data_IF_611592416581
#
_entry.id   IF_611592416581
#
_cell.length_a   1.000
_cell.length_b   1.000
_cell.length_c   1.000
_cell.angle_alpha   90.00
_cell.angle_beta   90.00
_cell.angle_gamma   90.00
#
_symmetry.space_group_name_H-M   'P 1'
#
loop_
_entity.id
_entity.type
_entity.pdbx_description
1 polymer ?
#
# COMPACT_ATOMS: atom_id res chain seq x y z
N UNK A 1 10.18 -1.91 31.22
CA UNK A 1 10.68 -3.14 30.11
C UNK A 1 9.55 -2.50 29.01
N UNK A 2 9.87 -2.25 27.99
CA UNK A 2 9.17 -1.48 27.07
C UNK A 2 8.90 -2.67 26.34
N UNK A 3 7.64 -3.08 26.70
CA UNK A 3 6.98 -4.05 25.39
C UNK A 3 6.22 -3.56 24.44
N UNK A 4 6.47 -3.25 23.64
CA UNK A 4 6.54 -2.82 22.57
C UNK A 4 5.97 -4.40 21.82
N UNK A 5 4.24 -4.15 21.84
CA UNK A 5 3.76 -5.27 21.36
C UNK A 5 4.27 -6.10 20.06
N UNK A 6 4.25 -7.13 20.15
CA UNK A 6 4.77 -8.25 19.17
C UNK A 6 3.87 -8.27 18.14
N UNK A 7 2.67 -7.26 18.24
CA UNK A 7 1.68 -7.04 17.43
C UNK A 7 1.87 -6.30 16.08
N UNK A 8 3.28 -5.24 16.48
CA UNK A 8 3.99 -4.66 15.53
C UNK A 8 4.38 -5.47 13.83
N UNK A 9 4.23 -6.47 14.07
CA UNK A 9 4.24 -7.23 12.62
C UNK A 9 3.27 -7.58 11.73
N UNK A 10 2.95 -6.43 11.92
CA UNK A 10 1.18 -6.81 10.95
C UNK A 10 1.94 -6.17 9.13
N UNK A 11 1.41 -7.17 8.53
CA UNK A 11 1.50 -7.55 7.08
C UNK A 11 3.13 -7.82 6.48
N UNK A 12 3.74 -8.60 6.42
CA UNK A 12 4.47 -8.91 5.87
C UNK A 12 4.03 -10.23 4.73
N UNK A 13 3.13 -10.19 4.09
CA UNK A 13 2.94 -10.69 3.18
C UNK A 13 2.61 -10.17 1.96
N UNK A 14 3.64 -9.94 1.14
CA UNK A 14 3.94 -8.98 -0.57
C UNK A 14 3.88 -7.85 -0.60
N UNK A 15 5.47 -7.43 0.22
CA UNK A 15 5.36 -6.18 0.74
C UNK A 15 6.24 -4.99 -0.91
N UNK A 16 6.28 -6.77 -1.45
CA UNK A 16 7.04 -6.14 -2.85
C UNK A 16 6.14 -5.78 -4.02
N UNK A 17 5.31 -6.85 -3.96
CA UNK A 17 4.33 -6.29 -5.39
C UNK A 17 3.98 -5.43 -4.52
N UNK A 18 2.94 -5.12 -3.35
CA UNK A 18 2.41 -4.20 -3.33
C UNK A 18 3.23 -2.51 -3.49
N UNK A 19 4.60 -2.51 -2.89
CA UNK A 19 5.43 -1.61 -3.35
C UNK A 19 5.73 -1.14 -4.33
N UNK A 20 5.86 -2.06 -5.10
CA UNK A 20 6.33 -1.56 -6.38
C UNK A 20 5.34 -1.74 -7.79
N UNK A 21 4.17 -1.91 -7.60
CA UNK A 21 2.71 -1.59 -8.00
C UNK A 21 2.35 -0.35 -7.75
N UNK A 22 2.64 0.35 -6.25
CA UNK A 22 2.11 1.82 -6.05
C UNK A 22 3.14 2.54 -6.25
N UNK A 23 4.12 2.45 -6.02
CA UNK A 23 5.65 3.30 -6.41
C UNK A 23 5.33 3.71 -8.35
N UNK A 24 4.98 2.21 -9.07
CA UNK A 24 5.07 2.23 -10.56
C UNK A 24 3.64 3.12 -10.83
N UNK A 25 2.30 3.10 -10.37
CA UNK A 25 0.88 3.82 -10.17
C UNK A 25 1.31 5.44 -9.90
N UNK A 26 1.92 6.23 -9.03
CA UNK A 26 2.12 6.87 -8.62
C UNK A 26 2.99 7.92 -9.41
N UNK A 27 4.37 6.91 -10.27
CA UNK A 27 4.89 7.83 -10.83
C UNK A 27 4.40 7.95 -12.61
N UNK A 28 3.42 6.97 -12.82
CA UNK A 28 2.88 7.62 -14.01
C UNK A 28 1.33 8.11 -13.93
N UNK A 29 1.25 8.37 -12.69
CA UNK A 29 0.19 9.70 -12.51
C UNK A 29 0.85 11.20 -12.72
N UNK A 30 2.10 10.86 -12.41
CA UNK A 30 2.65 12.39 -12.45
C UNK A 30 2.88 12.81 -14.10
N UNK A 31 2.33 11.83 -15.03
CA UNK A 31 2.79 12.40 -16.64
C UNK A 31 1.40 11.59 -17.24
N UNK A 32 0.88 11.00 -16.67
CA UNK A 32 -0.30 10.38 -17.52
C UNK A 32 -1.27 10.63 -16.54
N UNK A 33 -2.73 10.60 -17.66
CA UNK A 33 -4.19 10.57 -16.97
C UNK A 33 -4.73 9.39 -15.85
N UNK A 34 -4.97 9.82 -15.29
CA UNK A 34 -5.43 8.06 -14.28
C UNK A 34 -5.79 7.55 -15.11
N UNK A 35 -7.20 7.90 -15.70
CA UNK A 35 -8.11 6.79 -16.07
C UNK A 35 -7.26 6.26 -17.66
N UNK A 36 -6.30 6.75 -18.11
CA UNK A 36 -5.68 6.11 -19.42
C UNK A 36 -4.82 5.37 -19.06
N UNK A 37 -4.25 5.43 -17.58
CA UNK A 37 -3.51 4.03 -16.97
C UNK A 37 -4.25 2.70 -17.27
N UNK A 38 -3.66 1.67 -18.19
CA UNK A 38 -3.98 0.39 -17.65
C UNK A 38 -3.77 -0.14 -17.12
N UNK A 39 -4.21 -1.49 -16.48
CA UNK A 39 -3.66 -2.51 -15.89
C UNK A 39 -2.54 -3.14 -16.24
N UNK A 40 -2.46 -3.60 -17.77
CA UNK A 40 -1.67 -4.04 -18.55
C UNK A 40 -0.25 -3.00 -18.58
N UNK A 41 -0.65 -1.78 -19.06
CA UNK A 41 0.76 -0.85 -18.75
C UNK A 41 1.30 -0.56 -17.06
N UNK A 42 0.28 -0.72 -17.06
CA UNK A 42 0.64 -0.28 -15.00
C UNK A 42 1.81 -2.00 -14.91
N UNK A 43 1.22 -3.18 -14.71
CA UNK A 43 2.00 -4.53 -14.20
C UNK A 43 3.14 -4.52 -15.41
N UNK A 44 2.94 -4.36 -16.96
CA UNK A 44 4.55 -4.39 -17.34
C UNK A 44 5.65 -3.26 -16.60
N UNK A 45 5.17 -2.05 -16.24
CA UNK A 45 5.95 -1.27 -15.90
C UNK A 45 6.75 -1.24 -14.36
N UNK A 46 5.72 -2.05 -13.65
CA UNK A 46 6.12 -2.05 -12.11
C UNK A 46 6.83 -3.86 -12.10
N UNK A 47 7.18 -4.37 -13.73
CA UNK A 47 7.75 -5.90 -13.33
C UNK A 47 6.87 -7.40 -12.63
N UNK A 48 5.66 -6.86 -12.52
CA UNK A 48 5.09 -7.68 -11.92
C UNK A 48 3.78 -8.77 -12.60
N UNK A 49 4.18 -9.74 -12.95
CA UNK A 49 3.13 -10.91 -13.33
C UNK A 49 1.32 -10.44 -13.31
N UNK A 50 0.32 -10.16 -14.24
CA UNK A 50 -1.28 -9.80 -14.25
C UNK A 50 -1.67 -10.67 -13.05
N UNK A 51 -1.09 -11.85 -13.21
CA UNK A 51 -1.88 -12.96 -11.92
C UNK A 51 -1.51 -12.65 -9.99
N UNK A 52 -0.13 -11.96 -10.67
CA UNK A 52 -0.04 -11.41 -8.97
C UNK A 52 -0.76 -10.56 -8.43
N UNK A 53 -0.96 -9.39 -9.85
CA UNK A 53 -2.16 -8.25 -9.34
C UNK A 53 -3.56 -8.36 -9.22
N UNK A 54 -3.76 -9.32 -9.86
CA UNK A 54 -5.56 -9.14 -9.56
C UNK A 54 -4.99 -10.97 -8.42
N UNK A 55 -4.46 -11.52 -7.75
CA UNK A 55 -4.16 -11.75 -6.55
C UNK A 55 -4.29 -10.65 -4.98
N UNK A 56 -4.01 -9.32 -5.49
CA UNK A 56 -4.16 -8.55 -4.34
C UNK A 56 -4.97 -7.37 -4.97
N UNK A 57 -5.35 -7.24 -6.03
CA UNK A 57 -6.35 -5.86 -6.42
C UNK A 57 -7.10 -6.16 -7.33
N UNK A 58 -8.57 -5.73 -7.59
CA UNK A 58 -9.26 -6.00 -9.17
C UNK A 58 -9.23 -4.75 -9.56
N UNK A 59 -8.90 -3.57 -9.28
CA UNK A 59 -8.67 -2.53 -10.14
C UNK A 59 -7.79 -1.55 -9.28
N UNK A 60 -7.14 -0.53 -10.58
CA UNK A 60 -6.58 0.53 -10.21
C UNK A 60 -6.54 1.20 -9.12
N UNK A 61 -7.86 1.78 -8.83
CA UNK A 61 -8.47 2.31 -8.03
C UNK A 61 -8.31 1.68 -6.52
N UNK A 62 -7.77 0.18 -6.32
CA UNK A 62 -7.80 -0.56 -4.97
C UNK A 62 -6.73 -0.18 -4.07
N UNK A 63 -5.65 -0.31 -5.27
CA UNK A 63 -4.16 -0.07 -4.95
C UNK A 63 -4.46 1.60 -3.74
N UNK A 64 -5.05 2.52 -4.59
CA UNK A 64 -4.65 3.84 -3.83
C UNK A 64 -5.63 3.10 -2.36
N UNK A 65 -6.81 2.99 -2.85
CA UNK A 65 -7.53 2.79 -1.50
C UNK A 65 -7.07 2.03 -0.54
N UNK A 66 -6.29 1.06 -0.44
CA UNK A 66 -5.85 -0.03 0.34
C UNK A 66 -4.58 0.55 1.27
N UNK A 67 -3.89 1.29 0.15
CA UNK A 67 -2.46 2.17 0.44
C UNK A 67 -3.21 3.29 1.47
N UNK A 68 -4.58 3.83 1.45
CA UNK A 68 -5.00 5.21 1.89
C UNK A 68 -5.07 4.86 3.43
N UNK A 69 -6.14 3.48 3.66
CA UNK A 69 -6.47 2.21 4.72
C UNK A 69 -5.29 2.09 5.31
N UNK A 70 -3.73 1.64 5.04
CA UNK A 70 -3.16 1.62 5.56
C UNK A 70 -2.26 2.38 6.29
N UNK A 71 -2.30 3.70 6.11
CA UNK A 71 -2.21 4.87 5.98
C UNK A 71 -2.40 5.76 7.17
N UNK A 72 -3.88 5.68 7.14
CA UNK A 72 -5.18 5.74 8.21
C UNK A 72 -5.25 4.95 9.70
N UNK A 73 -4.80 3.55 9.17
CA UNK A 73 -4.46 2.78 10.62
C UNK A 73 -3.36 3.31 11.26
N UNK A 74 -2.17 3.62 10.73
CA UNK A 74 -0.85 4.04 10.68
C UNK A 74 -1.01 5.02 11.91
N UNK A 75 -1.64 6.23 11.52
CA UNK A 75 -1.89 7.50 11.87
C UNK A 75 -2.63 7.39 13.25
N UNK A 76 -4.19 6.69 12.60
CA UNK A 76 -4.51 6.08 13.99
C UNK A 76 -3.51 5.71 15.56
N UNK A 77 -3.41 4.62 14.89
CA UNK A 77 -2.11 3.60 16.08
C UNK A 77 -1.17 4.91 16.61
N UNK A 78 -0.45 5.86 16.26
CA UNK A 78 0.56 6.69 16.04
C UNK A 78 0.18 7.57 17.29
N UNK A 79 -1.13 7.85 17.24
CA UNK A 79 -2.03 8.74 17.86
C UNK A 79 -2.64 8.04 19.46
N UNK A 80 -2.91 6.60 19.42
CA UNK A 80 -3.29 5.64 20.72
C UNK A 80 -1.59 5.59 21.20
N UNK A 81 -0.24 5.34 20.76
CA UNK A 81 0.45 5.38 21.43
C UNK A 81 0.59 6.76 22.19
N UNK A 82 0.78 8.04 21.71
CA UNK A 82 0.67 9.67 22.13
C UNK A 82 0.35 8.98 23.62
N UNK A 83 -1.15 8.49 23.42
CA UNK A 83 -2.08 8.71 24.27
C UNK A 83 -1.28 7.99 26.01
N UNK A 84 -1.27 6.96 25.48
CA UNK A 84 -0.50 5.41 26.12
C UNK A 84 0.94 5.85 27.16
N UNK A 85 1.67 6.93 26.74
CA UNK A 85 2.32 7.29 27.06
C UNK A 85 2.70 8.73 28.27
N UNK A 86 1.10 9.23 28.16
CA UNK A 86 0.84 10.32 28.82
C UNK A 86 0.68 10.00 30.28
N UNK A 87 0.00 8.95 30.61
CA UNK A 87 -0.30 8.11 31.53
C UNK A 87 0.30 7.55 32.38
#
# INVERSE_FOLDING_TARGET
MSIVPRQLVWYEVNSYVHSQILKTLLEMMRVDNFDSITISRLTAKAEVGRASFYRNYQTKEDVLRQEAERLNLDYRMAQTWHERKQC
#
